data_IF_024196383335
#
_entry.id   IF_024196383335
#
_cell.length_a   1.000
_cell.length_b   1.000
_cell.length_c   1.000
_cell.angle_alpha   90.00
_cell.angle_beta   90.00
_cell.angle_gamma   90.00
#
_symmetry.space_group_name_H-M   'P 1'
#
loop_
_entity.id
_entity.type
_entity.pdbx_description
1 polymer ?
#
# COMPACT_ATOMS: atom_id res chain seq x y z
N UNK A 1 -5.98 -10.26 -12.09
CA UNK A 1 -6.16 -8.73 -11.52
C UNK A 1 -5.99 -8.61 -10.15
N UNK A 2 -5.20 -7.62 -9.77
CA UNK A 2 -4.93 -7.46 -8.40
C UNK A 2 -4.76 -6.08 -8.15
N UNK A 3 -5.31 -5.87 -6.27
CA UNK A 3 -5.49 -4.60 -6.00
C UNK A 3 -4.24 -4.06 -5.87
N UNK A 4 -4.33 -2.33 -6.13
CA UNK A 4 -3.36 -1.48 -5.80
C UNK A 4 -3.70 -0.89 -4.58
N UNK A 5 -2.95 -0.58 -3.64
CA UNK A 5 -2.82 0.62 -2.52
C UNK A 5 -1.67 1.25 -3.00
N UNK A 6 -2.07 2.82 -2.82
CA UNK A 6 -0.86 3.74 -3.03
C UNK A 6 -0.51 4.49 -1.18
N UNK A 7 0.82 4.52 -1.50
CA UNK A 7 0.84 5.10 -0.05
C UNK A 7 0.62 6.23 -0.17
N UNK A 8 0.99 7.12 -0.85
CA UNK A 8 0.81 8.59 -1.16
C UNK A 8 0.41 9.21 -2.34
N UNK A 9 -0.49 9.25 -2.82
CA UNK A 9 -1.10 9.61 -3.76
C UNK A 9 -2.99 10.43 -3.68
N UNK A 10 -2.62 11.72 -3.57
CA UNK A 10 -3.70 12.76 -3.35
C UNK A 10 -3.28 14.06 -4.67
N UNK A 11 -3.94 14.78 -4.41
CA UNK A 11 -3.99 16.05 -5.77
C UNK A 11 -2.84 16.71 -6.09
N UNK A 12 -1.45 16.87 -4.86
CA UNK A 12 -0.71 17.46 -5.34
C UNK A 12 0.92 16.70 -5.89
N UNK A 13 0.67 15.36 -5.22
CA UNK A 13 1.90 14.40 -5.66
C UNK A 13 1.49 13.18 -6.73
N UNK A 14 0.35 13.24 -7.37
CA UNK A 14 -0.35 12.21 -8.14
C UNK A 14 0.51 12.06 -9.25
N UNK A 15 0.40 13.46 -9.88
CA UNK A 15 0.93 13.94 -11.15
C UNK A 15 2.03 13.47 -11.17
N UNK A 16 3.54 13.92 -10.70
CA UNK A 16 4.12 13.76 -10.25
C UNK A 16 4.75 11.88 -9.93
N UNK A 17 4.16 11.36 -9.04
CA UNK A 17 4.19 9.62 -9.23
C UNK A 17 3.48 9.29 -10.51
N UNK A 18 2.57 9.35 -10.82
CA UNK A 18 2.50 8.77 -12.35
C UNK A 18 3.57 9.47 -13.17
N UNK A 19 4.29 10.37 -13.80
CA UNK A 19 5.51 10.69 -13.99
C UNK A 19 6.21 9.78 -13.86
N UNK A 20 6.63 9.29 -12.69
CA UNK A 20 7.44 8.24 -12.30
C UNK A 20 7.34 6.75 -12.90
N UNK A 21 6.44 6.52 -12.65
CA UNK A 21 5.38 5.06 -12.83
C UNK A 21 5.92 5.41 -14.89
N UNK A 22 5.72 6.23 -15.46
CA UNK A 22 5.67 6.30 -16.56
C UNK A 22 7.01 6.13 -17.25
N UNK A 23 8.22 7.36 -16.57
CA UNK A 23 9.30 6.93 -16.62
C UNK A 23 9.95 5.81 -15.93
N UNK A 24 9.80 5.42 -15.59
CA UNK A 24 10.23 3.32 -15.77
C UNK A 24 9.58 2.77 -16.27
N UNK A 25 8.27 2.53 -16.25
CA UNK A 25 8.31 1.87 -17.88
C UNK A 25 8.52 1.98 -18.79
N UNK A 26 8.83 3.39 -19.42
CA UNK A 26 9.57 3.86 -20.65
C UNK A 26 10.85 3.51 -20.82
N UNK A 27 11.66 3.02 -19.80
CA UNK A 27 13.40 2.39 -19.56
C UNK A 27 12.52 1.01 -20.08
N UNK A 28 11.81 0.64 -19.71
CA UNK A 28 12.05 -0.98 -20.05
C UNK A 28 10.97 -1.49 -21.18
N UNK A 29 10.29 -0.63 -21.58
CA UNK A 29 9.18 -0.66 -22.38
C UNK A 29 8.52 0.21 -23.31
N UNK A 30 6.99 0.30 -23.99
CA UNK A 30 6.68 1.90 -24.30
C UNK A 30 5.41 1.71 -23.61
N UNK A 31 5.38 2.42 -22.88
CA UNK A 31 3.91 2.89 -21.78
C UNK A 31 3.01 4.26 -22.40
N UNK A 32 1.77 3.89 -22.71
CA UNK A 32 0.39 5.30 -23.14
C UNK A 32 -0.25 4.95 -21.80
N UNK A 33 -0.45 6.60 -21.47
CA UNK A 33 -1.56 6.76 -20.34
C UNK A 33 -2.74 7.50 -20.81
N UNK A 34 -3.66 7.28 -20.55
CA UNK A 34 -5.26 8.01 -20.90
C UNK A 34 -5.89 8.54 -19.39
N UNK A 35 -6.48 9.42 -19.40
CA UNK A 35 -6.70 10.31 -18.29
C UNK A 35 -8.49 10.34 -18.78
N UNK A 36 -9.12 9.99 -17.60
CA UNK A 36 -10.19 9.84 -17.33
C UNK A 36 -10.87 10.73 -16.45
N UNK A 37 -12.05 11.15 -16.97
CA UNK A 37 -13.12 11.53 -15.67
C UNK A 37 -14.64 10.80 -15.84
N UNK A 38 -14.37 9.69 -14.79
CA UNK A 38 -15.57 8.91 -14.09
C UNK A 38 -16.16 9.47 -12.87
N UNK A 39 -17.39 8.91 -12.77
CA UNK A 39 -17.58 8.31 -11.33
C UNK A 39 -16.14 8.78 -10.11
N UNK A 40 -16.52 9.24 -8.79
CA UNK A 40 -15.53 9.24 -7.44
C UNK A 40 -15.92 7.68 -7.26
N UNK A 41 -14.56 7.35 -6.41
CA UNK A 41 -14.50 5.68 -6.60
C UNK A 41 -15.34 5.28 -5.36
N UNK A 42 -15.90 6.12 -3.95
CA UNK A 42 -17.16 5.29 -3.38
C UNK A 42 -18.07 5.09 -3.98
N UNK A 43 -18.54 5.97 -5.23
CA UNK A 43 -19.90 5.58 -6.11
C UNK A 43 -19.71 4.89 -6.83
N UNK A 44 -18.62 4.55 -7.61
CA UNK A 44 -17.82 3.70 -8.51
C UNK A 44 -18.07 1.53 -7.54
N UNK A 45 -17.64 1.76 -6.50
CA UNK A 45 -17.88 0.70 -5.10
C UNK A 45 -19.30 0.20 -5.61
N UNK A 46 -20.27 1.70 -5.14
CA UNK A 46 -21.92 0.91 -5.06
C UNK A 46 -22.50 0.61 -6.50
N UNK A 47 -22.28 1.19 -7.35
CA UNK A 47 -22.95 1.70 -8.66
C UNK A 47 -22.17 0.92 -10.05
N UNK A 48 -21.19 0.79 -9.67
CA UNK A 48 -20.32 0.44 -10.92
C UNK A 48 -19.40 1.55 -11.96
N UNK A 49 -18.67 0.87 -12.37
CA UNK A 49 -18.04 2.00 -12.91
C UNK A 49 -18.62 3.02 -13.75
N UNK A 50 -19.44 2.78 -14.58
CA UNK A 50 -20.19 3.49 -15.21
C UNK A 50 -19.31 4.24 -16.63
N UNK A 51 -19.72 5.29 -17.79
CA UNK A 51 -19.31 5.77 -18.70
C UNK A 51 -18.33 6.50 -18.03
N UNK A 52 -16.89 6.68 -18.25
CA UNK A 52 -16.23 7.53 -18.02
C UNK A 52 -15.50 8.32 -19.10
N UNK A 53 -15.58 9.62 -18.65
CA UNK A 53 -15.16 10.51 -20.01
C UNK A 53 -13.69 10.72 -20.04
N UNK A 54 -13.17 10.36 -21.67
CA UNK A 54 -11.75 10.88 -21.54
C UNK A 54 -11.60 12.30 -21.60
N UNK A 55 -10.52 12.56 -20.81
CA UNK A 55 -9.85 14.48 -21.01
C UNK A 55 -8.24 14.66 -20.92
N UNK A 56 -7.93 15.31 -21.11
CA UNK A 56 -6.99 15.47 -21.41
C UNK A 56 -5.81 15.80 -20.08
N UNK A 57 -4.26 15.73 -20.32
CA UNK A 57 -3.41 15.65 -18.80
C UNK A 57 -3.92 16.52 -17.66
N UNK A 58 -3.78 17.91 -18.47
CA UNK A 58 -3.85 19.12 -17.48
C UNK A 58 -5.21 19.31 -17.12
N UNK A 59 -6.54 18.69 -17.30
CA UNK A 59 -7.84 18.30 -17.04
C UNK A 59 -8.02 17.97 -15.57
N UNK A 60 -9.29 18.13 -15.13
CA UNK A 60 -9.34 17.33 -14.04
C UNK A 60 -9.67 16.30 -13.75
N UNK A 61 -9.09 14.93 -14.06
CA UNK A 61 -9.35 13.94 -14.13
C UNK A 61 -8.76 13.05 -12.28
N UNK A 62 -9.79 11.66 -12.46
CA UNK A 62 -9.98 10.80 -10.69
C UNK A 62 -9.29 9.73 -11.38
N UNK A 63 -9.28 8.96 -12.91
CA UNK A 63 -8.15 8.27 -13.24
C UNK A 63 -7.69 8.23 -13.92
N UNK A 64 -6.65 7.15 -14.48
CA UNK A 64 -5.55 7.18 -15.33
C UNK A 64 -5.84 5.40 -15.39
N UNK A 65 -5.72 5.05 -16.89
CA UNK A 65 -5.30 4.14 -17.45
C UNK A 65 -3.58 3.91 -17.88
N UNK A 66 -3.41 2.97 -17.73
CA UNK A 66 -1.89 2.89 -18.46
C UNK A 66 -1.94 1.21 -18.98
N UNK A 67 -1.65 1.79 -20.08
CA UNK A 67 -0.90 0.64 -21.48
C UNK A 67 0.11 0.12 -21.64
N UNK A 68 0.94 -0.48 -21.23
CA UNK A 68 2.22 -1.12 -21.18
C UNK A 68 2.02 -2.38 -22.32
N UNK A 69 3.30 -2.13 -23.57
CA UNK A 69 3.49 -3.02 -24.68
C UNK A 69 2.11 -3.33 -25.15
N UNK A 70 0.99 -2.29 -25.21
CA UNK A 70 -0.36 -2.54 -25.89
C UNK A 70 -0.80 -3.44 -25.13
N UNK A 71 -1.29 -3.59 -23.98
CA UNK A 71 -1.81 -4.12 -23.10
C UNK A 71 -1.95 -3.39 -22.17
N UNK A 72 -3.56 -3.82 -21.60
CA UNK A 72 -4.05 -3.08 -20.55
C UNK A 72 -3.23 -3.19 -19.36
N UNK A 73 -2.18 -2.36 -18.65
CA UNK A 73 -1.45 -2.89 -17.49
C UNK A 73 -2.08 -2.18 -16.49
N UNK A 74 -2.28 -0.84 -15.61
CA UNK A 74 -2.72 -0.58 -14.86
C UNK A 74 -4.46 0.42 -14.72
N UNK A 75 -4.78 0.41 -13.80
CA UNK A 75 -5.92 1.27 -13.61
C UNK A 75 -5.21 2.06 -12.54
N UNK A 76 -5.22 3.28 -11.93
CA UNK A 76 -5.03 4.16 -11.15
C UNK A 76 -6.68 5.14 -10.87
N UNK A 77 -7.06 4.86 -9.74
CA UNK A 77 -8.34 6.20 -9.19
C UNK A 77 -7.65 6.80 -8.11
N UNK A 78 -8.30 7.75 -8.19
CA UNK A 78 -7.92 9.46 -7.60
C UNK A 78 -9.13 9.09 -6.03
N UNK A 79 -9.02 8.91 -5.00
CA UNK A 79 -9.68 8.63 -3.48
C UNK A 79 -9.18 9.25 -2.56
N UNK A 80 -9.77 10.04 -2.25
CA UNK A 80 -9.70 10.48 -1.18
C UNK A 80 -9.54 9.67 0.46
N UNK A 81 -10.23 8.35 -0.07
CA UNK A 81 -10.22 7.49 0.89
C UNK A 81 -9.83 5.75 -0.23
N UNK A 82 -8.69 5.23 0.31
CA UNK A 82 -9.44 3.30 0.16
C UNK A 82 -8.24 3.26 -1.12
N UNK A 83 -8.50 1.81 -1.77
CA UNK A 83 -7.90 1.27 -2.92
C UNK A 83 -7.80 2.15 -4.15
N UNK A 84 -6.68 2.56 -4.35
CA UNK A 84 -6.50 3.11 -5.44
C UNK A 84 -6.23 2.81 -6.68
N UNK A 85 -6.23 1.23 -7.10
CA UNK A 85 -6.14 1.12 -8.88
C UNK A 85 -6.35 -0.48 -8.39
N UNK A 86 -5.96 -0.57 -9.80
CA UNK A 86 -5.85 -2.13 -10.35
C UNK A 86 -4.73 -2.72 -11.14
N UNK A 87 -3.78 -3.75 -11.01
CA UNK A 87 -3.04 -4.58 -11.79
C UNK A 87 -3.21 -5.93 -13.16
N UNK A 88 -3.46 -5.40 -13.69
CA UNK A 88 -4.12 -6.82 -14.74
C UNK A 88 -2.70 -7.17 -15.61
N UNK A 89 -2.87 -8.22 -14.76
CA UNK A 89 -1.25 -9.22 -14.76
C UNK A 89 -1.54 -10.35 -15.84
N UNK A 90 -2.97 -10.47 -15.77
CA UNK A 90 -3.51 -11.83 -16.67
C UNK A 90 -2.43 -12.00 -18.30
N UNK A 91 -2.26 -11.19 -18.72
CA UNK A 91 -1.45 -10.92 -20.06
C UNK A 91 -0.33 -10.65 -20.28
N UNK A 92 0.31 -10.55 -19.09
CA UNK A 92 1.93 -10.14 -19.18
C UNK A 92 2.47 -11.76 -18.38
N UNK A 93 3.64 -11.66 -19.22
CA UNK A 93 5.07 -12.65 -19.12
C UNK A 93 5.97 -11.92 -17.56
N UNK A 94 6.16 -13.32 -16.69
CA UNK A 94 6.64 -13.00 -15.15
C UNK A 94 7.64 -11.71 -14.94
N UNK A 95 8.43 -11.40 -16.35
CA UNK A 95 9.44 -10.42 -16.73
C UNK A 95 8.66 -9.14 -16.91
N UNK A 96 7.53 -9.16 -17.70
CA UNK A 96 6.78 -7.92 -17.56
C UNK A 96 5.97 -7.36 -16.52
N UNK A 97 5.35 -8.53 -15.95
CA UNK A 97 5.02 -8.80 -14.49
C UNK A 97 5.82 -7.56 -12.93
N UNK A 98 7.16 -8.28 -13.54
CA UNK A 98 8.08 -7.41 -12.38
C UNK A 98 8.41 -6.29 -12.86
N UNK A 99 8.30 -5.75 -13.78
CA UNK A 99 9.11 -4.73 -14.91
C UNK A 99 7.81 -3.21 -13.99
N UNK A 100 6.23 -3.95 -14.31
CA UNK A 100 4.89 -2.86 -14.24
C UNK A 100 4.71 -3.02 -12.41
N UNK A 101 5.72 -3.69 -11.65
CA UNK A 101 5.78 -3.53 -10.59
C UNK A 101 6.52 -2.85 -9.64
N UNK A 102 7.55 -3.03 -10.38
CA UNK A 102 8.72 -1.92 -10.24
C UNK A 102 8.30 -0.51 -10.41
N UNK A 103 7.94 -0.29 -11.41
CA UNK A 103 7.55 1.07 -12.00
C UNK A 103 6.78 1.29 -10.69
N UNK A 104 5.25 0.66 -10.59
CA UNK A 104 4.36 1.29 -9.64
C UNK A 104 4.72 1.17 -8.13
N UNK A 105 6.18 1.11 -7.75
CA UNK A 105 6.71 1.01 -6.66
C UNK A 105 7.53 2.55 -6.30
N UNK A 106 8.09 2.75 -8.06
CA UNK A 106 8.22 3.89 -7.73
C UNK A 106 7.44 5.21 -7.69
N UNK A 107 6.20 4.68 -7.96
CA UNK A 107 4.99 5.63 -7.77
C UNK A 107 4.44 5.68 -6.68
N UNK A 108 4.97 4.84 -5.16
CA UNK A 108 4.29 4.04 -4.13
C UNK A 108 3.25 4.05 -3.87
N UNK A 109 2.97 2.97 -5.29
CA UNK A 109 1.99 2.15 -4.93
C UNK A 109 2.36 0.28 -4.68
N UNK A 110 1.82 0.00 -4.21
CA UNK A 110 2.23 -1.61 -3.58
C UNK A 110 0.97 -2.65 -4.05
N UNK A 111 0.84 -3.77 -4.52
CA UNK A 111 0.07 -4.83 -4.30
C UNK A 111 -0.63 -4.80 -2.58
N UNK A 112 -1.91 -5.12 -2.51
CA UNK A 112 -2.43 -5.34 -1.50
C UNK A 112 -1.90 -6.74 -0.60
N UNK A 113 -1.61 -7.26 -0.84
CA UNK A 113 -0.96 -8.66 -0.17
C UNK A 113 0.51 -7.83 0.21
N UNK A 114 1.19 -7.36 -1.17
CA UNK A 114 2.78 -6.28 -0.35
C UNK A 114 2.40 -5.73 0.87
N UNK A 115 1.69 -4.73 1.03
CA UNK A 115 1.03 -3.72 1.54
C UNK A 115 0.45 -4.13 3.63
N UNK A 116 0.09 -5.54 3.31
CA UNK A 116 -0.21 -6.63 4.34
C UNK A 116 0.50 -7.26 4.80
N UNK A 117 1.65 -7.78 3.82
CA UNK A 117 2.81 -8.61 3.96
C UNK A 117 3.81 -7.05 4.84
N UNK A 118 3.96 -6.09 4.69
CA UNK A 118 4.69 -5.38 5.49
C UNK A 118 4.03 -4.78 6.69
N UNK A 119 2.95 -4.31 6.50
CA UNK A 119 2.65 -4.47 7.52
C UNK A 119 2.36 -5.17 9.13
N UNK A 120 2.59 -6.63 8.50
CA UNK A 120 2.82 -7.64 9.56
C UNK A 120 4.33 -7.63 10.07
N UNK A 121 5.36 -7.14 9.21
CA UNK A 121 6.68 -6.83 9.25
C UNK A 121 6.90 -6.18 10.08
N UNK A 122 6.13 -4.93 10.23
CA UNK A 122 5.92 -4.17 11.20
C UNK A 122 5.67 -3.97 12.82
N UNK A 123 4.54 -4.65 12.53
CA UNK A 123 3.93 -5.16 13.74
C UNK A 123 4.66 -6.33 13.96
N UNK A 124 5.06 -7.05 13.67
CA UNK A 124 6.38 -7.86 13.99
C UNK A 124 7.61 -7.46 14.64
N UNK A 125 8.09 -6.42 14.35
CA UNK A 125 9.40 -5.48 14.47
C UNK A 125 8.87 -4.70 15.97
N UNK A 126 7.25 -4.39 16.02
CA UNK A 126 7.01 -3.14 16.92
C UNK A 126 6.89 -3.88 18.19
N UNK A 127 6.49 -5.44 18.09
CA UNK A 127 5.45 -6.51 19.15
C UNK A 127 7.19 -6.78 19.75
N UNK A 128 8.17 -7.32 19.19
CA UNK A 128 10.01 -7.40 19.25
C UNK A 128 10.65 -6.30 20.11
N UNK A 129 10.01 -5.50 19.85
CA UNK A 129 10.93 -4.69 20.30
C UNK A 129 10.20 -4.38 21.52
N UNK A 130 9.29 -3.68 21.60
CA UNK A 130 8.23 -3.73 23.12
C UNK A 130 8.68 -4.67 24.16
N UNK A 131 8.26 -6.53 23.63
CA UNK A 131 8.75 -7.33 24.87
C UNK A 131 10.22 -7.02 25.35
N UNK A 132 11.14 -6.51 24.22
CA UNK A 132 12.41 -6.41 24.95
C UNK A 132 12.52 -5.27 25.63
N UNK A 133 12.00 -4.32 25.38
CA UNK A 133 11.53 -3.06 26.53
C UNK A 133 10.69 -3.17 27.69
N UNK A 134 10.27 -3.95 27.87
CA UNK A 134 9.76 -4.06 29.22
C UNK A 134 9.98 -5.33 29.51
N UNK A 135 10.46 -5.82 29.33
CA UNK A 135 11.57 -7.15 29.89
C UNK A 135 12.80 -6.18 30.67
N UNK A 136 13.59 -5.37 29.95
CA UNK A 136 14.81 -4.19 30.34
C UNK A 136 13.87 -3.81 31.61
N UNK A 137 12.77 -3.25 31.58
CA UNK A 137 12.18 -2.38 32.62
C UNK A 137 11.48 -3.10 33.82
N UNK A 138 11.01 -3.86 33.14
CA UNK A 138 11.01 -4.94 34.74
C UNK A 138 12.26 -5.37 35.40
N UNK A 139 13.25 -5.61 34.92
CA UNK A 139 14.65 -5.98 35.46
C UNK A 139 15.35 -4.68 36.58
N UNK A 140 15.13 -3.70 35.76
CA UNK A 140 15.60 -2.14 36.60
C UNK A 140 14.28 -2.10 37.75
N UNK A 141 13.39 -2.00 37.40
CA UNK A 141 12.18 -1.73 38.64
C UNK A 141 12.57 -2.64 39.61
N UNK A 142 12.76 -3.88 39.40
CA UNK A 142 12.80 -5.41 40.26
C UNK A 142 14.45 -4.97 41.36
N UNK A 143 15.21 -4.26 40.14
CA UNK A 143 16.34 -4.18 41.00
C UNK A 143 16.05 -2.90 42.05
N UNK A 144 15.37 -1.58 42.02
CA UNK A 144 15.30 -0.45 42.40
C UNK A 144 14.30 -0.50 43.82
N UNK A 145 13.80 -1.99 43.38
CA UNK A 145 12.43 -2.35 44.72
C UNK A 145 11.04 -1.94 44.69
N UNK A 146 10.88 -1.43 42.91
CA UNK A 146 9.71 -0.29 43.05
C UNK A 146 8.64 -1.36 42.43
N UNK A 147 7.80 -2.30 43.21
CA UNK A 147 6.65 -3.24 43.18
C UNK A 147 5.35 -2.87 42.26
N UNK A 148 5.51 -1.31 41.87
CA UNK A 148 4.38 -1.23 41.08
C UNK A 148 4.72 -0.70 39.57
N UNK A 149 6.25 -0.01 39.74
CA UNK A 149 6.63 -0.29 37.92
C UNK A 149 6.73 -2.13 37.63
N UNK A 150 7.40 -2.83 38.39
CA UNK A 150 7.28 -4.36 37.96
C UNK A 150 5.91 -4.86 37.34
N UNK A 151 5.05 -4.43 38.24
CA UNK A 151 3.03 -4.68 38.14
C UNK A 151 3.18 -4.45 36.93
N UNK A 152 2.95 -2.93 36.29
CA UNK A 152 2.67 -2.36 34.88
C UNK A 152 3.19 -2.77 33.94
N UNK A 153 4.60 -3.05 34.43
CA UNK A 153 5.61 -3.22 32.95
C UNK A 153 5.38 -4.75 32.86
N UNK A 154 4.96 -5.59 33.71
CA UNK A 154 4.15 -7.49 33.56
C UNK A 154 3.14 -6.81 33.00
N UNK A 155 2.34 -6.30 33.14
CA UNK A 155 0.77 -5.73 32.31
C UNK A 155 1.23 -5.55 30.39
N UNK A 156 1.66 -4.37 30.60
CA UNK A 156 2.28 -4.10 29.14
C UNK A 156 2.84 -5.40 28.49
N UNK A 157 3.83 -6.11 28.75
CA UNK A 157 4.67 -7.42 28.34
C UNK A 157 3.62 -8.26 27.49
N UNK A 158 2.63 -8.70 28.74
CA UNK A 158 1.26 -9.49 28.23
C UNK A 158 0.85 -8.99 26.74
N UNK A 159 0.33 -7.87 26.89
CA UNK A 159 -0.43 -7.03 26.35
C UNK A 159 0.65 -6.98 24.69
N UNK A 160 1.50 -7.26 24.41
CA UNK A 160 2.29 -6.96 23.32
C UNK A 160 2.89 -9.02 23.24
N UNK A 161 2.52 -9.71 23.99
CA UNK A 161 2.63 -11.04 23.67
C UNK A 161 1.12 -11.87 23.01
N UNK A 162 0.53 -11.42 24.23
CA UNK A 162 -0.81 -11.37 23.27
C UNK A 162 -1.11 -10.94 21.82
N UNK A 163 -1.06 -9.80 21.28
CA UNK A 163 -0.71 -9.28 20.39
C UNK A 163 -0.25 -9.96 18.82
N UNK A 164 0.93 -10.52 19.40
CA UNK A 164 2.14 -11.41 18.71
C UNK A 164 1.33 -12.38 18.68
N UNK A 165 0.52 -13.27 19.78
CA UNK A 165 0.25 -14.41 19.69
C UNK A 165 -0.93 -14.33 18.25
N UNK A 166 -1.74 -13.37 18.41
CA UNK A 166 -2.71 -13.29 17.72
C UNK A 166 -2.33 -13.26 16.15
N UNK A 167 -1.12 -12.63 16.15
CA UNK A 167 -0.59 -12.65 14.76
C UNK A 167 -0.26 -14.13 14.22
N UNK A 168 0.06 -14.95 14.67
CA UNK A 168 0.34 -16.04 14.68
C UNK A 168 -0.48 -17.25 13.92
N UNK A 169 -1.71 -16.97 14.73
CA UNK A 169 -2.99 -17.53 14.44
C UNK A 169 -3.75 -17.23 13.00
N UNK A 170 -3.87 -15.62 12.78
CA UNK A 170 -4.20 -15.12 11.64
C UNK A 170 -2.79 -14.90 10.27
N UNK A 171 -2.88 -16.33 10.43
CA UNK A 171 -2.18 -17.12 8.99
C UNK A 171 -3.25 -17.48 8.23
#
# INVERSE_FOLDING_TARGET
>A
MKHLVARNWNEFNRSENLEKILSSLNRSGKAEVEFFKGRPYFIRVLVGRGNPKVVYKDDKWNMVRINYQGKDAVELLYSGAGYEGYLFDENFTEAECGQVITALGEGEFLTWESAVSERKKWIKLFTTCGVLIELVSIIDHSLKGNTIGVILSSGVLVGFVLIFYIMIIWK
#
